data_IF_181585471031
#
_entry.id   IF_181585471031
#
_cell.length_a   1.000
_cell.length_b   1.000
_cell.length_c   1.000
_cell.angle_alpha   90.00
_cell.angle_beta   90.00
_cell.angle_gamma   90.00
#
_symmetry.space_group_name_H-M   'P 1'
#
loop_
_entity.id
_entity.type
_entity.pdbx_description
1 polymer ?
#
# COMPACT_ATOMS: atom_id res chain seq x y z
N UNK A 1 -3.54 -27.07 -3.48
CA UNK A 1 -2.54 -27.41 -4.76
C UNK A 1 -1.37 -26.82 -4.13
N UNK A 2 -0.09 -27.77 -3.88
CA UNK A 2 1.28 -27.42 -3.57
C UNK A 2 2.04 -26.96 -4.90
N UNK A 3 2.13 -25.73 -4.81
CA UNK A 3 3.23 -25.35 -5.77
C UNK A 3 4.64 -26.05 -5.68
N UNK A 4 5.37 -26.40 -6.31
CA UNK A 4 6.91 -26.58 -5.96
C UNK A 4 7.53 -25.63 -6.34
N UNK A 5 8.13 -25.17 -5.41
CA UNK A 5 9.10 -23.77 -4.87
C UNK A 5 9.67 -23.99 -6.11
N UNK A 6 10.76 -24.85 -6.38
CA UNK A 6 11.95 -25.03 -7.54
C UNK A 6 11.31 -24.51 -8.76
N UNK A 7 10.41 -24.99 -8.93
CA UNK A 7 9.25 -24.97 -10.57
C UNK A 7 9.26 -23.80 -10.53
N UNK A 8 8.43 -23.05 -9.63
CA UNK A 8 8.04 -21.55 -9.14
C UNK A 8 8.88 -20.71 -9.77
N UNK A 9 10.31 -20.53 -8.94
CA UNK A 9 11.31 -20.02 -8.92
C UNK A 9 12.14 -20.08 -10.45
N UNK A 10 12.13 -21.48 -10.84
CA UNK A 10 12.89 -21.57 -12.50
C UNK A 10 11.85 -20.93 -13.41
N UNK A 11 10.33 -20.45 -13.43
CA UNK A 11 9.60 -20.11 -14.31
C UNK A 11 9.39 -19.08 -14.13
N UNK A 12 9.70 -18.26 -13.00
CA UNK A 12 9.87 -16.95 -13.03
C UNK A 12 11.04 -16.35 -13.81
N UNK A 13 12.35 -16.86 -13.36
CA UNK A 13 13.52 -16.39 -13.76
C UNK A 13 13.31 -16.88 -15.77
N UNK A 14 12.79 -17.64 -16.25
CA UNK A 14 12.91 -17.91 -17.13
C UNK A 14 11.49 -16.28 -17.68
N UNK A 15 10.88 -16.71 -17.39
CA UNK A 15 9.91 -15.31 -17.46
C UNK A 15 10.28 -14.33 -17.86
N UNK A 16 11.50 -13.93 -16.97
CA UNK A 16 12.10 -12.63 -17.14
C UNK A 16 13.23 -12.38 -18.22
N UNK A 17 13.54 -13.64 -18.35
CA UNK A 17 14.85 -13.78 -19.83
C UNK A 17 14.13 -13.50 -20.68
N UNK A 18 12.72 -14.16 -20.96
CA UNK A 18 12.42 -14.30 -21.97
C UNK A 18 11.14 -12.60 -22.02
N UNK A 19 11.09 -11.83 -21.32
CA UNK A 19 10.87 -10.85 -21.34
C UNK A 19 11.48 -9.84 -22.44
N UNK A 20 13.04 -9.70 -22.79
CA UNK A 20 13.88 -9.24 -23.28
C UNK A 20 13.23 -9.26 -24.94
N UNK A 21 12.66 -8.85 -25.43
CA UNK A 21 13.00 -8.78 -27.05
C UNK A 21 13.86 -8.78 -27.25
N UNK A 22 14.68 -9.94 -28.10
CA UNK A 22 15.78 -9.70 -29.11
C UNK A 22 15.50 -10.14 -30.89
N UNK A 23 15.94 -9.17 -31.38
CA UNK A 23 15.81 -8.92 -33.01
C UNK A 23 17.18 -9.46 -33.22
N UNK A 24 17.28 -10.85 -34.30
CA UNK A 24 18.29 -11.51 -35.03
C UNK A 24 19.00 -10.38 -35.39
N UNK A 25 20.39 -9.99 -35.08
CA UNK A 25 21.22 -9.38 -35.62
C UNK A 25 21.12 -8.09 -35.27
N UNK A 26 20.79 -7.86 -34.26
CA UNK A 26 20.71 -6.29 -33.43
C UNK A 26 21.10 -6.19 -32.05
N UNK A 27 21.93 -5.50 -31.97
CA UNK A 27 22.30 -5.36 -30.03
C UNK A 27 20.73 -5.35 -29.04
N UNK A 28 20.74 -5.84 -28.36
CA UNK A 28 19.86 -5.44 -27.03
C UNK A 28 19.59 -3.86 -27.21
N UNK A 29 18.28 -3.65 -26.86
CA UNK A 29 17.76 -2.54 -27.02
C UNK A 29 17.81 -2.08 -25.19
N UNK A 30 18.42 -1.10 -24.78
CA UNK A 30 19.03 -1.19 -23.42
C UNK A 30 17.59 0.74 -23.31
N UNK A 31 16.94 0.27 -22.19
CA UNK A 31 16.18 1.21 -21.69
C UNK A 31 16.75 1.82 -20.66
N UNK A 32 16.30 3.31 -21.28
CA UNK A 32 16.92 4.46 -19.75
C UNK A 32 16.02 4.49 -19.03
N UNK A 33 15.21 3.75 -18.21
CA UNK A 33 14.14 4.24 -17.26
C UNK A 33 13.73 3.26 -16.69
N UNK A 34 13.25 3.46 -15.27
CA UNK A 34 12.99 2.25 -14.56
C UNK A 34 11.97 1.36 -15.21
N UNK A 35 12.19 0.19 -14.93
CA UNK A 35 11.21 -0.95 -15.46
C UNK A 35 9.76 -1.23 -14.43
N UNK A 36 8.95 -1.19 -14.60
CA UNK A 36 7.46 -1.48 -14.07
C UNK A 36 7.38 -3.26 -14.02
N UNK A 37 7.06 -3.95 -13.14
CA UNK A 37 6.79 -5.55 -13.38
C UNK A 37 5.54 -5.49 -12.93
N UNK A 38 4.77 -5.99 -14.04
CA UNK A 38 3.34 -6.43 -13.67
C UNK A 38 3.12 -8.19 -13.13
N UNK A 39 2.39 -8.37 -12.34
CA UNK A 39 2.02 -10.19 -11.87
C UNK A 39 0.72 -9.94 -11.97
N UNK A 40 0.43 -11.12 -12.89
CA UNK A 40 -0.70 -11.81 -13.04
C UNK A 40 -1.06 -13.35 -12.54
N UNK A 41 -1.93 -13.55 -11.75
CA UNK A 41 -2.58 -14.73 -11.39
C UNK A 41 -3.72 -14.95 -11.83
N UNK A 42 -3.64 -16.38 -12.38
CA UNK A 42 -4.95 -16.77 -12.96
C UNK A 42 -5.46 -18.24 -12.07
N UNK A 43 -6.64 -18.11 -10.94
CA UNK A 43 -7.13 -18.64 -10.30
C UNK A 43 -7.64 -19.66 -10.68
N UNK A 44 -8.22 -20.87 -10.64
CA UNK A 44 -9.19 -21.49 -10.46
C UNK A 44 -9.50 -22.17 -9.50
N UNK A 45 -11.37 -22.88 -9.78
CA UNK A 45 -12.05 -23.46 -8.83
C UNK A 45 -12.53 -22.52 -7.74
N UNK A 46 -12.33 -21.43 -7.84
CA UNK A 46 -12.78 -20.22 -6.81
C UNK A 46 -14.16 -19.64 -7.31
N UNK A 47 -15.49 -19.85 -6.73
CA UNK A 47 -16.73 -18.45 -6.80
C UNK A 47 -16.41 -17.77 -6.46
N UNK A 48 -15.78 -17.04 -7.21
CA UNK A 48 -16.30 -15.08 -6.62
C UNK A 48 -17.18 -14.34 -6.24
N UNK A 49 -18.68 -15.31 -6.16
CA UNK A 49 -19.95 -14.91 -6.72
C UNK A 49 -20.28 -14.99 -5.02
N UNK A 50 -19.73 -15.88 -4.30
CA UNK A 50 -19.28 -16.29 -2.66
C UNK A 50 -18.69 -15.17 -2.00
N UNK A 51 -19.11 -14.09 -1.31
CA UNK A 51 -18.04 -13.24 -0.64
C UNK A 51 -16.99 -13.42 0.03
N UNK A 52 -17.37 -14.37 0.99
CA UNK A 52 -15.99 -15.79 1.56
C UNK A 52 -14.68 -16.17 1.01
N UNK A 53 -14.98 -16.16 -0.61
CA UNK A 53 -13.92 -16.97 -1.34
C UNK A 53 -13.00 -15.36 -1.64
N UNK A 54 -13.69 -14.07 -1.82
CA UNK A 54 -12.88 -13.60 -2.41
C UNK A 54 -11.94 -13.29 -1.57
N UNK A 55 -10.59 -13.04 -2.57
CA UNK A 55 -9.02 -12.91 -1.79
C UNK A 55 -8.82 -11.20 -1.64
N UNK A 56 -8.93 -11.08 -0.53
CA UNK A 56 -8.91 -9.68 -0.21
C UNK A 56 -7.54 -10.13 1.06
N UNK A 57 -6.05 -9.65 0.71
CA UNK A 57 -5.07 -9.86 1.10
C UNK A 57 -3.72 -8.97 0.78
N UNK A 58 -2.82 -8.47 1.75
CA UNK A 58 -1.60 -7.67 1.77
C UNK A 58 -0.76 -8.89 2.24
N UNK A 59 0.68 -8.83 1.91
CA UNK A 59 2.16 -9.50 1.58
C UNK A 59 2.93 -8.87 1.96
N UNK A 60 3.43 -8.99 2.79
CA UNK A 60 4.82 -8.01 2.85
C UNK A 60 5.90 -8.58 1.88
N UNK A 61 6.35 -7.94 1.52
CA UNK A 61 7.40 -8.48 -0.02
C UNK A 61 8.90 -8.60 1.07
N UNK A 62 9.59 -9.93 0.43
CA UNK A 62 11.04 -9.44 1.59
C UNK A 62 11.76 -8.66 0.76
N UNK A 63 11.35 -8.02 -0.28
CA UNK A 63 12.44 -6.69 -1.15
C UNK A 63 11.79 -5.79 -0.83
N UNK A 64 12.30 -4.63 -0.93
CA UNK A 64 11.73 -3.34 -0.90
C UNK A 64 11.40 -2.48 -2.81
N UNK A 65 10.41 -2.80 -3.10
CA UNK A 65 9.95 -2.41 -4.18
C UNK A 65 9.70 -0.93 -4.53
N UNK A 66 10.04 -0.06 -3.25
CA UNK A 66 9.59 1.01 -3.42
C UNK A 66 11.12 1.97 -4.13
N UNK A 67 10.88 2.34 -5.17
CA UNK A 67 11.79 3.10 -5.66
C UNK A 67 12.41 4.16 -5.06
N UNK A 68 11.20 4.87 -4.12
CA UNK A 68 11.29 6.20 -3.55
C UNK A 68 11.73 6.59 -2.16
N UNK A 69 12.93 7.08 -2.07
CA UNK A 69 13.42 6.59 -0.29
C UNK A 69 12.50 6.39 0.91
N UNK A 70 11.01 7.12 0.14
CA UNK A 70 10.41 7.37 1.54
C UNK A 70 8.71 7.28 0.98
N UNK A 71 7.72 6.33 1.45
CA UNK A 71 6.61 6.35 1.05
C UNK A 71 5.57 7.68 1.68
N UNK A 72 4.60 8.33 0.75
CA UNK A 72 3.92 8.99 1.36
C UNK A 72 2.88 9.01 2.36
N UNK A 73 3.26 8.61 3.48
CA UNK A 73 2.60 8.27 4.77
C UNK A 73 2.13 9.96 5.91
N UNK A 74 0.73 9.25 6.04
CA UNK A 74 0.00 10.54 6.98
C UNK A 74 0.03 9.21 8.63
N UNK A 75 0.13 9.88 9.79
CA UNK A 75 -0.26 9.26 11.01
C UNK A 75 -1.32 10.08 11.53
N UNK A 76 -2.05 9.77 12.16
CA UNK A 76 -3.14 10.06 13.02
C UNK A 76 -2.99 9.98 14.27
N UNK A 77 -2.57 9.92 15.11
CA UNK A 77 -2.09 9.47 16.60
C UNK A 77 -2.60 10.57 17.80
N UNK A 78 -2.64 10.05 18.98
CA UNK A 78 -2.57 11.09 20.30
C UNK A 78 -0.98 11.03 20.82
N UNK A 79 -0.92 12.11 21.71
CA UNK A 79 0.15 12.01 22.44
C UNK A 79 1.95 11.43 21.73
N UNK A 80 2.40 10.32 22.82
CA UNK A 80 3.68 9.75 22.47
C UNK A 80 4.09 9.51 21.03
N UNK A 81 2.60 8.68 20.42
CA UNK A 81 3.14 8.29 19.23
C UNK A 81 3.24 8.96 18.05
N UNK A 82 2.51 10.54 18.33
CA UNK A 82 2.07 11.56 17.05
C UNK A 82 3.78 12.04 17.45
N UNK A 83 4.80 12.33 18.79
CA UNK A 83 5.54 12.61 18.84
C UNK A 83 6.92 11.86 18.12
N UNK A 84 6.55 10.63 18.50
CA UNK A 84 7.65 9.49 17.69
C UNK A 84 7.44 10.11 15.87
N UNK A 85 6.16 9.85 15.70
CA UNK A 85 6.05 10.26 14.17
C UNK A 85 6.44 11.62 13.55
N UNK A 86 6.71 12.21 14.55
CA UNK A 86 6.94 13.74 14.03
C UNK A 86 8.49 13.64 13.78
N UNK A 87 9.26 12.77 14.85
CA UNK A 87 10.65 12.42 14.89
C UNK A 87 11.15 12.24 13.53
N UNK A 88 10.14 11.00 13.13
CA UNK A 88 10.83 10.21 12.06
C UNK A 88 10.20 11.16 10.73
N UNK A 89 9.83 12.04 10.94
CA UNK A 89 9.39 12.92 9.82
C UNK A 89 8.66 12.92 8.68
N UNK A 90 7.65 12.37 9.36
CA UNK A 90 6.10 11.64 8.60
C UNK A 90 5.40 13.00 8.55
N UNK A 91 4.87 12.99 7.94
CA UNK A 91 3.37 13.79 8.42
C UNK A 91 2.20 13.07 8.93
N UNK A 92 1.81 14.20 10.52
CA UNK A 92 0.74 13.73 11.31
C UNK A 92 -0.16 14.41 11.31
N UNK A 93 -1.33 14.07 11.90
CA UNK A 93 -2.65 14.74 12.51
C UNK A 93 -3.18 14.01 13.99
N UNK A 94 -3.61 15.19 15.03
CA UNK A 94 -3.68 15.41 15.66
C UNK A 94 -5.09 15.25 15.87
N UNK A 95 -6.09 15.08 16.87
CA UNK A 95 -7.60 15.47 17.49
C UNK A 95 -7.84 16.73 16.16
N UNK A 96 -7.14 17.90 17.18
CA UNK A 96 -7.70 19.65 16.86
C UNK A 96 -7.44 19.80 15.44
N UNK A 97 -6.35 18.79 14.80
CA UNK A 97 -6.27 19.23 13.11
C UNK A 97 -7.05 18.61 12.56
N UNK A 98 -7.31 16.94 13.35
CA UNK A 98 -8.68 16.52 12.18
C UNK A 98 -10.06 16.96 12.27
N UNK A 99 -10.76 17.64 13.46
CA UNK A 99 -11.31 18.78 13.28
C UNK A 99 -11.51 19.81 12.23
N UNK A 100 -10.54 20.79 12.65
CA UNK A 100 -10.17 21.56 11.47
C UNK A 100 -10.43 20.91 9.95
N UNK A 101 -9.59 19.73 9.81
CA UNK A 101 -9.75 19.17 8.74
C UNK A 101 -11.15 19.23 8.06
N UNK A 102 -11.65 18.53 9.16
CA UNK A 102 -13.36 18.24 9.25
C UNK A 102 -14.50 19.73 8.75
N UNK A 103 -14.24 20.32 9.16
CA UNK A 103 -14.37 22.17 9.27
C UNK A 103 -14.18 22.11 7.52
N UNK A 104 -13.05 22.29 6.94
CA UNK A 104 -12.49 22.66 5.64
C UNK A 104 -13.62 22.64 4.55
N UNK A 105 -13.36 22.74 3.25
CA UNK A 105 -14.39 22.56 2.38
C UNK A 105 -13.94 21.33 1.71
N UNK A 106 -14.82 20.60 1.01
CA UNK A 106 -14.74 19.34 0.32
C UNK A 106 -13.59 19.30 -0.81
N UNK A 107 -13.28 20.02 -0.95
CA UNK A 107 -12.34 20.14 -2.11
C UNK A 107 -10.93 19.95 -1.36
N UNK A 108 -10.34 20.82 -0.30
CA UNK A 108 -9.77 20.66 0.66
C UNK A 108 -9.14 18.85 0.72
N UNK A 109 -10.55 18.08 1.22
CA UNK A 109 -10.32 16.90 1.69
C UNK A 109 -10.18 15.86 0.73
N UNK A 110 -10.45 16.14 -0.09
CA UNK A 110 -10.02 15.52 -1.31
C UNK A 110 -8.69 15.30 -1.80
N UNK A 111 -8.06 16.41 -1.78
CA UNK A 111 -6.86 16.76 -2.24
C UNK A 111 -5.64 16.51 -1.22
N UNK A 112 -6.41 16.40 0.42
CA UNK A 112 -5.31 15.85 1.69
C UNK A 112 -5.50 14.21 1.44
N UNK A 113 -6.44 13.84 0.82
CA UNK A 113 -6.30 11.93 0.53
C UNK A 113 -6.04 11.69 -0.42
N UNK A 114 -5.47 12.47 -1.31
CA UNK A 114 -5.09 12.39 -2.41
C UNK A 114 -3.49 12.35 -2.68
N UNK A 115 -2.88 13.36 -1.34
CA UNK A 115 -1.36 13.69 -1.35
C UNK A 115 -0.65 12.57 -0.55
N UNK A 116 -1.46 11.47 0.39
CA UNK A 116 -0.86 10.48 0.75
C UNK A 116 -1.46 9.22 0.40
N UNK A 117 -0.43 8.28 0.27
CA UNK A 117 -0.62 6.42 -0.28
C UNK A 117 -1.32 5.79 0.97
N UNK A 118 -0.72 6.35 2.19
CA UNK A 118 -1.27 5.56 3.21
C UNK A 118 -0.88 6.18 4.79
N UNK A 119 -2.86 5.72 5.50
CA UNK A 119 -2.97 6.27 6.85
C UNK A 119 -2.37 5.19 7.80
N UNK A 120 -1.73 5.78 8.56
CA UNK A 120 -1.71 4.85 10.16
C UNK A 120 -2.51 5.35 11.13
N UNK A 121 -3.37 4.74 11.72
CA UNK A 121 -4.37 5.37 12.82
C UNK A 121 -4.48 4.22 14.27
N UNK A 122 -4.06 5.49 15.01
CA UNK A 122 -3.96 4.91 16.57
C UNK A 122 -5.38 4.45 16.60
N UNK A 123 -5.78 3.23 17.26
CA UNK A 123 -7.64 3.12 17.36
C UNK A 123 -8.36 3.89 18.56
N UNK A 124 -7.51 4.59 19.26
CA UNK A 124 -8.42 5.45 19.90
C UNK A 124 -9.22 6.63 18.94
N UNK A 125 -8.16 7.29 17.46
CA UNK A 125 -8.18 8.12 16.49
C UNK A 125 -9.72 7.51 15.17
N UNK A 126 -9.71 6.06 15.37
CA UNK A 126 -10.32 5.47 14.16
C UNK A 126 -12.28 5.84 14.39
N UNK A 127 -12.53 6.35 14.77
CA UNK A 127 -14.00 6.69 15.57
C UNK A 127 -14.24 7.77 14.64
N UNK A 128 -13.20 8.91 14.72
CA UNK A 128 -13.20 10.38 14.91
C UNK A 128 -12.56 10.41 13.35
N UNK A 129 -11.96 9.27 12.65
CA UNK A 129 -11.20 9.79 11.42
C UNK A 129 -12.51 8.66 10.75
N UNK A 130 -13.21 7.41 11.07
CA UNK A 130 -14.02 7.11 10.38
C UNK A 130 -15.25 8.26 10.16
N UNK A 131 -15.70 8.79 11.41
CA UNK A 131 -16.43 10.08 11.17
C UNK A 131 -16.42 11.08 10.37
N UNK A 132 -15.07 11.55 9.75
CA UNK A 132 -15.16 12.47 9.35
C UNK A 132 -14.14 12.54 7.91
N UNK A 133 -13.51 11.58 7.79
CA UNK A 133 -12.84 11.25 6.51
C UNK A 133 -12.90 10.07 5.76
N UNK A 134 -14.28 9.08 6.58
CA UNK A 134 -14.49 7.58 5.42
C UNK A 134 -15.04 8.12 3.93
N UNK A 135 -15.77 9.54 4.35
CA UNK A 135 -16.69 9.06 2.59
C UNK A 135 -15.57 9.52 1.68
N UNK A 136 -14.13 10.11 2.12
CA UNK A 136 -13.09 10.80 1.30
C UNK A 136 -11.97 9.43 1.06
N UNK A 137 -12.21 8.66 2.06
CA UNK A 137 -10.50 7.42 1.77
C UNK A 137 -11.50 6.32 1.48
N UNK A 138 -13.06 6.04 1.61
CA UNK A 138 -13.72 4.85 1.22
C UNK A 138 -13.47 4.66 -0.35
N UNK A 139 -13.97 5.79 -1.21
CA UNK A 139 -14.13 5.36 -2.71
C UNK A 139 -12.23 5.51 -3.47
N UNK A 140 -11.59 6.31 -2.59
CA UNK A 140 -10.02 5.59 -3.03
C UNK A 140 -9.43 4.82 -2.22
N UNK A 141 -10.23 3.89 -1.83
CA UNK A 141 -9.58 2.73 -1.18
C UNK A 141 -8.36 2.80 -0.13
N UNK A 142 -8.43 3.84 0.54
CA UNK A 142 -7.25 3.95 1.21
C UNK A 142 -7.67 4.41 3.11
N UNK A 143 -8.65 3.19 3.03
CA UNK A 143 -9.51 3.29 4.66
C UNK A 143 -8.32 2.83 5.40
N UNK A 144 -7.97 3.11 6.61
CA UNK A 144 -6.59 2.78 7.81
C UNK A 144 -7.28 1.54 8.14
N UNK A 145 -6.44 0.84 8.23
CA UNK A 145 -6.21 -1.10 9.47
C UNK A 145 -5.99 0.03 10.59
N UNK A 146 -6.85 -0.92 12.24
CA UNK A 146 -6.46 -0.01 13.19
C UNK A 146 -5.14 -1.06 13.73
N UNK A 147 -4.24 0.04 14.60
CA UNK A 147 -3.22 -0.45 15.10
C UNK A 147 -3.28 -0.90 16.40
N UNK A 148 -3.22 -2.23 16.93
CA UNK A 148 -2.05 -3.30 16.58
C UNK A 148 -3.00 -4.57 15.52
N UNK A 149 -3.87 -4.33 15.40
CA UNK A 149 -4.19 -5.72 14.45
C UNK A 149 -4.63 -5.45 13.55
N UNK A 150 -4.62 -4.33 12.93
CA UNK A 150 -3.54 -4.16 10.97
C UNK A 150 -2.22 -3.85 11.03
N UNK A 151 -1.67 -4.33 10.27
CA UNK A 151 0.13 -4.72 9.99
C UNK A 151 0.93 -3.65 11.09
N UNK A 152 0.39 -3.38 12.53
CA UNK A 152 1.92 -3.27 12.66
C UNK A 152 3.20 -3.79 12.01
N UNK A 153 4.36 -2.63 11.73
CA UNK A 153 5.06 -2.62 10.97
C UNK A 153 5.64 -4.06 11.93
N UNK A 154 5.80 -5.37 11.47
CA UNK A 154 7.08 -5.94 12.01
C UNK A 154 8.05 -5.77 12.29
N UNK A 155 9.04 -5.63 12.84
CA UNK A 155 9.87 -5.56 12.88
C UNK A 155 10.65 -6.36 12.10
N UNK A 156 12.36 -6.22 11.37
CA UNK A 156 12.89 -7.16 10.38
C UNK A 156 13.19 -8.22 11.66
N UNK A 157 13.24 -9.27 10.85
CA UNK A 157 13.95 -10.57 11.10
C UNK A 157 14.69 -10.52 9.89
#
# INVERSE_FOLDING_TARGET
MKVDDKLLKRSLNAAIDFSVIKKEGFKDKIRKFDETIDIIINIKDINLNEPKNRIDKEIILSHQVITEDKPNICVIASDNILLEAKKLGVDTLDSDSLVKLNNEEKKYKKKFVKKYEYFVVEDKMMRDVARYLARFLGPVGKMPKPFPTGYGIISNL
#
